data_IF_090109544928
#
_entry.id   IF_090109544928
#
_cell.length_a   1.000
_cell.length_b   1.000
_cell.length_c   1.000
_cell.angle_alpha   90.00
_cell.angle_beta   90.00
_cell.angle_gamma   90.00
#
_symmetry.space_group_name_H-M   'P 1'
#
loop_
_entity.id
_entity.type
_entity.pdbx_description
1 polymer ?
#
# COMPACT_ATOMS: atom_id res chain seq x y z
N UNK A 1 9.66 -37.97 -5.32
CA UNK A 1 9.65 -36.18 -5.31
C UNK A 1 8.84 -35.20 -6.09
N UNK A 2 7.72 -35.55 -6.03
CA UNK A 2 6.67 -35.04 -6.55
C UNK A 2 6.64 -33.58 -6.68
N UNK A 3 7.26 -32.61 -7.58
CA UNK A 3 7.04 -31.44 -8.10
C UNK A 3 5.36 -30.94 -7.71
N UNK A 4 5.12 -30.33 -6.48
CA UNK A 4 3.87 -30.01 -6.49
C UNK A 4 3.46 -28.86 -8.08
N UNK A 5 3.10 -29.46 -9.24
CA UNK A 5 3.00 -28.76 -10.42
C UNK A 5 1.41 -27.99 -10.37
N UNK A 6 0.46 -28.59 -9.44
CA UNK A 6 -0.46 -27.59 -9.39
C UNK A 6 -0.50 -26.68 -8.66
N UNK A 7 0.30 -26.69 -7.52
CA UNK A 7 0.48 -25.06 -6.77
C UNK A 7 0.99 -24.11 -7.71
N UNK A 8 2.11 -24.07 -8.47
CA UNK A 8 3.35 -22.92 -9.37
C UNK A 8 2.28 -22.94 -10.23
N UNK A 9 1.58 -23.83 -11.16
CA UNK A 9 0.20 -23.24 -12.32
C UNK A 9 -0.50 -22.70 -11.58
N UNK A 10 -1.04 -22.44 -10.67
CA UNK A 10 -2.19 -21.46 -9.96
C UNK A 10 -1.31 -20.33 -9.30
N UNK A 11 -0.06 -20.17 -8.68
CA UNK A 11 0.52 -18.59 -8.67
C UNK A 11 0.98 -18.10 -9.89
N UNK A 12 1.44 -19.25 -10.76
CA UNK A 12 1.83 -18.52 -12.06
C UNK A 12 0.22 -17.58 -12.94
N UNK A 13 -0.33 -18.56 -12.51
CA UNK A 13 -2.01 -17.75 -13.39
C UNK A 13 -2.19 -16.66 -12.56
N UNK A 14 -2.08 -16.48 -11.24
CA UNK A 14 -2.94 -15.01 -10.29
C UNK A 14 -1.95 -13.88 -10.66
N UNK A 15 -0.17 -14.48 -10.48
CA UNK A 15 0.77 -13.18 -11.09
C UNK A 15 0.27 -12.93 -12.20
N UNK A 16 0.13 -13.27 -13.36
CA UNK A 16 -0.01 -12.74 -14.29
C UNK A 16 -1.16 -12.18 -15.09
N UNK A 17 -2.88 -12.84 -13.82
CA UNK A 17 -3.76 -11.95 -13.40
C UNK A 17 -3.76 -10.44 -13.32
N UNK A 18 -2.68 -10.32 -12.07
CA UNK A 18 -2.58 -9.29 -11.73
C UNK A 18 -1.67 -7.92 -12.08
N UNK A 19 -0.36 -8.81 -13.50
CA UNK A 19 0.04 -8.05 -14.10
C UNK A 19 -0.99 -7.30 -15.50
N UNK A 20 -1.68 -8.48 -15.88
CA UNK A 20 -2.76 -8.22 -16.90
C UNK A 20 -3.82 -7.39 -16.31
N UNK A 21 -4.19 -6.69 -15.08
CA UNK A 21 -5.13 -6.01 -14.79
C UNK A 21 -4.47 -4.93 -14.14
N UNK A 22 -3.56 -4.76 -14.10
CA UNK A 22 -2.60 -3.68 -13.40
C UNK A 22 -2.21 -3.14 -15.00
N UNK A 23 -1.80 -4.25 -16.46
CA UNK A 23 -1.29 -3.21 -17.25
C UNK A 23 -2.40 -2.95 -18.43
N UNK A 24 -3.61 -3.25 -18.24
CA UNK A 24 -5.09 -3.12 -18.79
C UNK A 24 -5.39 -1.20 -17.90
N UNK A 25 -5.31 -1.76 -16.88
CA UNK A 25 -6.04 -0.23 -15.81
C UNK A 25 -4.95 0.99 -16.03
N UNK A 26 -3.69 0.61 -16.25
CA UNK A 26 -2.63 1.92 -16.83
C UNK A 26 -3.05 2.63 -17.73
N UNK A 27 -3.30 1.27 -19.15
CA UNK A 27 -3.44 1.83 -20.51
C UNK A 27 -4.89 2.60 -20.38
N UNK A 28 -5.64 2.19 -19.50
CA UNK A 28 -7.27 2.84 -19.78
C UNK A 28 -6.75 4.43 -18.92
N UNK A 29 -6.08 4.19 -17.59
CA UNK A 29 -5.62 5.56 -17.17
C UNK A 29 -5.19 6.91 -17.85
N UNK A 30 -4.18 6.20 -18.89
CA UNK A 30 -3.43 7.05 -20.01
C UNK A 30 -4.39 7.60 -21.11
N UNK A 31 -5.51 6.75 -21.57
CA UNK A 31 -6.66 6.90 -22.01
C UNK A 31 -6.63 8.18 -22.26
N UNK A 32 -7.49 8.46 -20.46
CA UNK A 32 -8.10 9.42 -20.38
C UNK A 32 -7.86 10.67 -20.20
N UNK A 33 -5.93 10.71 -19.59
CA UNK A 33 -5.14 11.80 -19.22
C UNK A 33 -4.81 12.40 -20.77
N UNK A 34 -4.49 11.56 -21.67
CA UNK A 34 -4.94 12.07 -23.18
C UNK A 34 -5.50 13.15 -23.34
N UNK A 35 -6.73 13.03 -22.74
CA UNK A 35 -7.78 13.71 -23.11
C UNK A 35 -8.19 15.02 -22.38
N UNK A 36 -6.99 14.90 -21.65
CA UNK A 36 -6.77 16.28 -20.76
C UNK A 36 -5.42 17.32 -20.28
N UNK A 37 -5.59 18.22 -20.48
CA UNK A 37 -4.46 19.25 -20.93
C UNK A 37 -3.78 19.62 -19.29
N UNK A 38 -2.48 19.22 -18.81
CA UNK A 38 -1.89 19.91 -18.39
C UNK A 38 -2.40 19.63 -16.88
N UNK A 39 -2.38 20.64 -16.08
CA UNK A 39 -2.61 20.29 -14.55
C UNK A 39 -3.54 19.37 -13.98
N UNK A 40 -4.60 19.32 -14.72
CA UNK A 40 -5.65 18.56 -15.17
C UNK A 40 -5.66 16.82 -15.44
N UNK A 41 -4.53 16.65 -15.62
CA UNK A 41 -4.12 15.32 -16.13
C UNK A 41 -3.27 14.80 -15.01
N UNK A 42 -2.72 15.29 -14.05
CA UNK A 42 -1.87 14.67 -13.14
C UNK A 42 -3.11 15.08 -11.80
N UNK A 43 -4.12 15.19 -11.66
CA UNK A 43 -5.32 15.27 -10.81
C UNK A 43 -6.03 13.98 -10.85
N UNK A 44 -6.17 13.84 -12.59
CA UNK A 44 -7.11 12.69 -12.80
C UNK A 44 -5.39 11.10 -12.44
N UNK A 45 -4.70 11.50 -12.55
CA UNK A 45 -3.61 10.43 -12.48
C UNK A 45 -3.48 9.86 -10.94
N UNK A 46 -3.16 11.34 -10.12
CA UNK A 46 -2.62 11.20 -8.39
C UNK A 46 -3.98 10.94 -7.77
N UNK A 47 -5.39 11.48 -7.82
CA UNK A 47 -6.12 11.99 -7.02
C UNK A 47 -7.50 10.96 -7.52
N UNK A 48 -7.74 10.53 -8.76
CA UNK A 48 -8.33 9.77 -9.91
C UNK A 48 -9.51 10.75 -9.79
N UNK A 49 -9.52 11.89 -10.53
CA UNK A 49 -10.31 12.89 -10.27
C UNK A 49 -10.85 13.89 -8.59
N UNK A 50 -11.07 12.92 -7.89
CA UNK A 50 -11.58 13.44 -6.54
C UNK A 50 -12.59 12.38 -6.62
N UNK A 51 -13.28 11.85 -7.69
CA UNK A 51 -14.37 11.08 -7.54
C UNK A 51 -14.45 9.61 -6.82
N UNK A 52 -13.28 9.16 -6.39
CA UNK A 52 -13.18 7.81 -5.60
C UNK A 52 -14.41 7.16 -4.71
N UNK A 53 -15.51 6.55 -5.10
CA UNK A 53 -16.45 6.26 -4.29
C UNK A 53 -15.80 5.59 -2.93
N UNK A 54 -16.33 6.10 -1.93
CA UNK A 54 -15.91 5.53 -0.35
C UNK A 54 -15.60 3.66 -0.17
N UNK A 55 -15.91 3.33 -0.84
CA UNK A 55 -15.94 1.47 -0.95
C UNK A 55 -14.74 1.12 -1.44
N UNK A 56 -14.39 1.83 -3.08
CA UNK A 56 -12.96 1.79 -3.42
C UNK A 56 -11.87 2.29 -2.23
N UNK A 57 -12.21 3.58 -1.80
CA UNK A 57 -11.06 4.32 -0.80
C UNK A 57 -11.05 2.85 0.64
N UNK A 58 -12.06 2.36 0.92
CA UNK A 58 -11.81 1.32 1.97
C UNK A 58 -10.82 0.65 1.25
N UNK A 59 -11.07 -0.12 0.42
CA UNK A 59 -10.37 -1.14 -0.34
C UNK A 59 -9.09 -1.43 -0.93
N UNK A 60 -8.92 0.14 -0.98
CA UNK A 60 -7.28 0.54 -1.51
C UNK A 60 -6.22 0.55 -0.45
N UNK A 61 -7.63 1.27 0.95
CA UNK A 61 -6.37 1.54 2.01
C UNK A 61 -5.61 0.26 2.71
N UNK A 62 -7.27 -0.67 2.74
CA UNK A 62 -6.56 -2.23 3.18
C UNK A 62 -5.80 -2.60 2.82
N UNK A 63 -6.22 -2.72 1.09
CA UNK A 63 -4.46 -3.40 0.66
C UNK A 63 -3.58 -2.78 0.58
N UNK A 64 -3.23 -1.19 0.96
CA UNK A 64 -2.18 -0.75 1.38
C UNK A 64 -1.27 -1.06 2.71
N UNK A 65 -2.67 -1.69 3.82
CA UNK A 65 -1.57 -1.75 5.23
C UNK A 65 -1.30 -3.14 5.66
N UNK A 66 -2.92 -4.10 4.82
CA UNK A 66 -2.55 -5.57 5.21
C UNK A 66 -1.74 -6.19 4.20
N UNK A 67 -0.47 -6.18 4.35
CA UNK A 67 0.29 -6.51 3.17
C UNK A 67 1.01 -8.12 3.98
N UNK A 68 2.18 -8.30 2.90
CA UNK A 68 2.48 -9.81 3.80
C UNK A 68 3.59 -10.02 4.90
N UNK A 69 4.32 -8.05 5.07
CA UNK A 69 5.47 -8.43 6.12
C UNK A 69 4.15 -7.94 7.24
N UNK A 70 3.08 -7.24 7.00
CA UNK A 70 2.29 -7.51 8.31
C UNK A 70 1.83 -8.69 9.06
N UNK A 71 0.77 -9.74 7.66
CA UNK A 71 0.93 -10.91 8.32
C UNK A 71 1.94 -12.00 8.38
N UNK A 72 2.82 -12.05 7.93
CA UNK A 72 4.22 -12.69 8.29
C UNK A 72 4.91 -12.21 9.69
N UNK A 73 4.81 -10.63 10.16
CA UNK A 73 5.15 -10.09 11.36
C UNK A 73 4.56 -10.31 12.59
N UNK A 74 2.79 -10.36 12.56
CA UNK A 74 1.88 -11.12 13.17
C UNK A 74 2.02 -12.46 13.52
N UNK A 75 2.16 -13.37 12.37
CA UNK A 75 2.39 -14.45 12.60
C UNK A 75 3.79 -15.13 13.37
N UNK A 76 4.93 -14.12 13.29
CA UNK A 76 5.97 -14.57 14.44
C UNK A 76 5.56 -13.96 15.47
N UNK A 77 5.35 -12.68 15.63
CA UNK A 77 4.87 -12.20 16.77
C UNK A 77 4.26 -13.14 17.76
N UNK A 78 2.59 -13.69 17.58
CA UNK A 78 2.16 -14.60 18.19
C UNK A 78 2.68 -16.10 18.24
N UNK A 79 3.73 -16.33 17.39
CA UNK A 79 4.03 -17.57 17.29
C UNK A 79 5.57 -17.60 18.83
N UNK A 80 6.21 -16.36 19.29
CA UNK A 80 7.12 -16.33 19.81
C UNK A 80 6.22 -16.28 21.54
N UNK A 81 6.77 -17.53 22.79
CA UNK A 81 5.94 -17.36 23.49
C UNK A 81 6.51 -16.31 24.54
N UNK A 82 7.25 -15.56 24.31
CA UNK A 82 7.40 -13.82 24.98
C UNK A 82 6.84 -13.10 24.52
N UNK A 83 6.18 -13.21 23.52
CA UNK A 83 5.55 -11.86 23.41
C UNK A 83 3.93 -12.77 22.51
N UNK A 84 3.31 -12.78 23.63
CA UNK A 84 1.74 -13.76 23.69
C UNK A 84 0.99 -12.62 22.39
N UNK A 85 -0.51 -13.42 22.74
CA UNK A 85 -1.58 -12.82 21.50
C UNK A 85 -1.94 -11.15 21.61
N UNK A 86 -1.26 -10.36 22.73
CA UNK A 86 -1.17 -9.05 22.76
C UNK A 86 -1.23 -8.76 21.54
N UNK A 87 0.21 -8.65 20.96
CA UNK A 87 0.75 -8.42 19.63
C UNK A 87 0.06 -8.63 18.40
N UNK A 88 -1.07 -9.40 18.24
CA UNK A 88 -2.25 -9.70 17.20
C UNK A 88 -3.37 -8.58 17.60
N UNK A 89 -3.43 -8.16 18.70
CA UNK A 89 -4.52 -7.01 19.00
C UNK A 89 -3.86 -5.62 17.76
N UNK A 90 -2.76 -5.67 17.25
CA UNK A 90 -2.29 -4.53 16.45
C UNK A 90 -3.40 -4.23 15.40
N UNK A 91 -4.43 -4.75 14.65
CA UNK A 91 -5.87 -4.05 14.10
C UNK A 91 -6.40 -3.34 14.32
N UNK A 92 -6.56 -3.17 15.93
CA UNK A 92 -7.50 -2.40 16.73
C UNK A 92 -7.23 -1.07 16.36
N UNK A 93 -5.89 -0.67 17.74
CA UNK A 93 -5.48 0.73 17.60
C UNK A 93 -5.43 1.57 15.65
N UNK A 94 -5.24 0.41 14.93
CA UNK A 94 -4.48 0.94 13.44
C UNK A 94 -6.07 1.27 12.88
N UNK A 95 -7.63 0.64 12.91
CA UNK A 95 -8.77 1.16 12.63
C UNK A 95 -9.04 2.23 13.10
N UNK A 96 -8.85 2.80 14.19
CA UNK A 96 -9.00 3.49 15.23
C UNK A 96 -7.90 5.27 14.90
N UNK A 97 -6.95 4.88 14.50
CA UNK A 97 -5.73 5.73 14.11
C UNK A 97 -6.55 6.56 12.40
N UNK A 98 -6.97 5.43 11.79
CA UNK A 98 -7.89 5.43 10.85
C UNK A 98 -9.18 6.35 10.90
N UNK A 99 -9.75 5.92 11.49
CA UNK A 99 -10.96 6.74 12.34
C UNK A 99 -10.78 8.33 12.32
N UNK A 100 -10.36 8.58 13.43
CA UNK A 100 -9.46 9.49 13.84
C UNK A 100 -8.76 10.19 13.04
N UNK A 101 -7.99 10.08 12.34
CA UNK A 101 -7.01 10.54 10.72
C UNK A 101 -8.22 11.01 9.65
N UNK A 102 -9.19 10.20 8.92
CA UNK A 102 -9.97 10.43 8.25
C UNK A 102 -10.88 11.73 9.13
N UNK A 103 -11.50 11.62 9.91
CA UNK A 103 -12.16 12.33 10.59
C UNK A 103 -11.58 14.56 10.92
N UNK A 104 -10.45 14.00 11.04
CA UNK A 104 -9.46 15.21 11.10
C UNK A 104 -9.27 15.97 10.39
N UNK A 105 -8.67 14.86 9.50
CA UNK A 105 -7.52 15.69 8.13
C UNK A 105 -8.07 15.48 6.70
N UNK A 106 -9.37 14.24 6.77
CA UNK A 106 -9.90 14.42 5.50
C UNK A 106 -10.81 15.60 4.95
N UNK A 107 -11.31 15.97 5.59
CA UNK A 107 -12.22 17.71 5.28
C UNK A 107 -10.70 18.57 4.92
N UNK A 108 -10.16 18.77 5.68
CA UNK A 108 -9.45 20.04 5.70
C UNK A 108 -8.34 20.11 4.29
N UNK A 109 -8.17 19.00 4.42
CA UNK A 109 -7.05 18.23 2.91
C UNK A 109 -7.93 18.26 1.28
N UNK A 110 -9.09 18.14 1.77
CA UNK A 110 -10.36 18.37 0.46
C UNK A 110 -10.70 19.87 0.09
N UNK A 111 -10.57 20.51 1.32
CA UNK A 111 -10.76 22.10 1.05
C UNK A 111 -10.14 22.54 0.30
N UNK A 112 -8.86 22.59 0.65
CA UNK A 112 -7.87 22.98 0.69
C UNK A 112 -6.91 22.95 -0.67
N UNK A 113 -7.89 21.62 -1.48
CA UNK A 113 -7.12 21.06 -2.59
C UNK A 113 -5.64 20.40 -3.01
N UNK A 114 -5.28 19.89 -1.69
CA UNK A 114 -3.97 19.71 -1.28
C UNK A 114 -3.80 18.06 -2.28
N UNK A 115 -2.30 18.04 -2.54
CA UNK A 115 -2.26 16.81 -3.71
C UNK A 115 -1.33 15.98 -2.63
N UNK A 116 -0.72 16.54 -1.87
CA UNK A 116 0.42 15.75 -0.97
C UNK A 116 0.14 16.03 0.37
N UNK A 117 0.73 14.91 1.10
CA UNK A 117 0.34 15.13 2.58
C UNK A 117 1.20 16.21 3.02
N UNK A 118 2.28 16.45 2.43
CA UNK A 118 3.21 17.42 3.26
C UNK A 118 3.06 19.47 2.80
N UNK A 119 1.82 19.13 1.31
CA UNK A 119 1.60 20.70 0.97
C UNK A 119 0.70 21.81 1.82
N UNK A 120 0.56 21.15 3.53
CA UNK A 120 -0.16 22.22 4.53
C UNK A 120 1.26 22.41 4.95
N UNK A 121 2.67 21.27 5.29
CA UNK A 121 3.56 21.85 6.07
C UNK A 121 4.64 22.49 5.56
N UNK A 122 4.64 22.91 4.02
CA UNK A 122 5.62 23.36 3.04
C UNK A 122 4.85 24.89 3.11
N UNK A 123 3.00 24.72 3.11
CA UNK A 123 2.48 26.55 2.78
C UNK A 123 3.28 26.84 4.57
N UNK A 124 3.09 25.99 5.16
CA UNK A 124 3.09 26.82 7.30
C UNK A 124 4.03 27.37 7.25
N UNK A 125 5.35 26.26 7.05
CA UNK A 125 6.80 26.01 7.85
C UNK A 125 7.62 26.48 6.87
N UNK A 126 7.17 26.95 5.47
CA UNK A 126 8.43 26.67 4.22
C UNK A 126 8.88 25.52 3.37
N UNK A 127 9.73 25.62 2.54
CA UNK A 127 10.42 24.55 1.66
C UNK A 127 11.31 23.89 2.54
N UNK A 128 12.12 24.82 3.53
CA UNK A 128 13.27 23.88 4.25
C UNK A 128 12.97 23.29 5.01
N UNK A 129 11.94 23.67 6.35
CA UNK A 129 11.28 22.37 6.70
C UNK A 129 10.81 21.32 6.38
N UNK A 130 9.81 21.85 5.34
CA UNK A 130 8.95 20.35 4.66
C UNK A 130 10.08 19.45 3.82
N UNK A 131 11.01 19.85 3.48
CA UNK A 131 12.48 18.89 2.68
C UNK A 131 13.05 18.10 3.92
N UNK A 132 13.35 18.65 4.60
CA UNK A 132 13.91 17.94 5.93
C UNK A 132 12.84 16.58 6.37
N UNK A 133 11.44 17.29 6.66
CA UNK A 133 10.37 16.47 7.10
C UNK A 133 10.14 14.96 5.99
N UNK A 134 10.65 15.40 4.50
CA UNK A 134 10.72 14.46 3.50
C UNK A 134 12.00 13.07 3.97
N UNK A 135 12.88 13.22 4.09
CA UNK A 135 14.00 12.65 4.05
C UNK A 135 13.32 11.33 5.11
N UNK A 136 12.74 11.49 6.74
CA UNK A 136 12.51 10.04 7.25
C UNK A 136 11.51 9.76 6.60
N UNK A 137 10.94 10.46 5.85
CA UNK A 137 9.18 9.67 5.14
C UNK A 137 9.73 8.39 4.10
N UNK A 138 10.89 8.98 3.63
CA UNK A 138 11.82 8.45 2.37
C UNK A 138 12.44 7.10 2.80
N UNK A 139 12.61 7.45 3.62
CA UNK A 139 13.49 6.24 4.83
C UNK A 139 12.46 5.16 5.37
N UNK A 140 11.65 5.84 5.73
CA UNK A 140 10.61 4.60 6.08
C UNK A 140 9.25 4.05 4.87
N UNK A 141 9.63 5.00 3.87
CA UNK A 141 8.82 4.46 2.64
C UNK A 141 9.74 3.06 1.71
N UNK A 142 11.40 3.13 2.10
CA UNK A 142 12.42 2.72 1.37
C UNK A 142 12.36 1.45 2.37
N UNK A 143 12.47 1.85 4.25
CA UNK A 143 12.56 0.45 4.95
C UNK A 143 10.59 -0.69 4.53
N UNK A 144 9.77 0.16 4.12
CA UNK A 144 8.45 -0.27 3.85
C UNK A 144 8.48 -1.28 2.84
N UNK A 145 9.36 -1.05 1.51
CA UNK A 145 9.41 -1.71 0.35
C UNK A 145 10.38 -2.61 0.33
N UNK A 146 11.58 -2.66 0.89
CA UNK A 146 12.73 -3.83 1.73
C UNK A 146 11.28 -4.89 2.70
N UNK A 147 10.43 -4.47 4.02
CA UNK A 147 9.93 -5.50 4.62
C UNK A 147 8.89 -6.22 2.87
N UNK A 148 8.53 -5.35 2.65
CA UNK A 148 7.26 -6.46 1.00
C UNK A 148 8.01 -7.35 0.39
N UNK A 149 9.66 -6.77 -0.30
CA UNK A 149 10.47 -7.77 -1.20
C UNK A 149 10.82 -9.36 0.11
N UNK A 150 10.97 -8.59 1.44
CA UNK A 150 11.44 -10.02 1.89
C UNK A 150 10.26 -10.79 2.31
N UNK A 151 9.66 -10.19 2.75
CA UNK A 151 8.49 -11.31 2.94
C UNK A 151 7.76 -11.81 1.71
N UNK A 152 8.21 -11.34 0.27
CA UNK A 152 7.68 -12.27 -0.76
C UNK A 152 8.96 -13.10 -0.96
N UNK A 153 9.82 -13.23 -0.71
CA UNK A 153 10.81 -14.38 -1.21
C UNK A 153 10.93 -14.84 0.15
N UNK A 154 10.38 -15.14 1.20
CA UNK A 154 10.17 -16.00 2.11
C UNK A 154 8.98 -17.08 1.82
N UNK A 155 7.92 -16.43 1.36
CA UNK A 155 7.39 -16.83 0.64
C UNK A 155 7.19 -17.87 -0.88
N UNK A 156 7.96 -17.47 -1.48
CA UNK A 156 8.50 -17.90 -3.05
C UNK A 156 9.67 -19.36 -2.23
N UNK A 157 10.61 -19.30 -1.47
CA UNK A 157 11.17 -19.98 -1.10
C UNK A 157 10.59 -21.11 0.06
N UNK A 158 9.59 -21.06 0.41
CA UNK A 158 8.55 -21.38 1.22
C UNK A 158 8.05 -22.41 0.08
N UNK A 159 7.82 -21.42 -0.76
CA UNK A 159 6.46 -22.59 -1.60
C UNK A 159 7.40 -23.15 -2.78
N UNK A 160 8.87 -23.37 -3.02
CA UNK A 160 9.67 -23.87 -3.84
C UNK A 160 10.12 -25.22 -2.68
N UNK A 161 10.12 -25.26 -1.37
CA UNK A 161 10.39 -26.18 -0.32
C UNK A 161 9.28 -27.13 -0.43
N UNK A 162 8.14 -26.41 -0.28
CA UNK A 162 6.94 -27.40 0.00
C UNK A 162 6.52 -28.07 -1.47
N UNK A 163 7.16 -27.44 -2.27
CA UNK A 163 7.07 -28.50 -4.06
C UNK A 163 8.23 -29.23 -4.38
N UNK A 164 9.01 -29.57 -3.34
CA UNK A 164 10.23 -30.51 -3.49
C UNK A 164 9.89 -31.43 -2.28
N UNK A 165 9.18 -31.35 -1.57
CA UNK A 165 9.07 -32.79 -0.68
C UNK A 165 7.41 -33.38 -1.53
#
# INVERSE_FOLDING_TARGET
>A
MSLNVPGLIVMAIFYLLILGTGIWASMRSKKVERKCTGSDGMEITLLAGRNINLLVGIFTLTATWVGGGFILGIAEAVYNPTLGLVWALMPVPYVLTFFLGGFFFAKPMRENKYVTMMDPFQIKYGNVLSSLLIFPALIADVLWVARTLVSLGNQLIQCFIVALE
#
